data_IF_674397879853
#
_entry.id   IF_674397879853
#
_cell.length_a   1.000
_cell.length_b   1.000
_cell.length_c   1.000
_cell.angle_alpha   90.00
_cell.angle_beta   90.00
_cell.angle_gamma   90.00
#
_symmetry.space_group_name_H-M   'P 1'
#
loop_
_entity.id
_entity.type
_entity.pdbx_description
1 polymer ?
#
# COMPACT_ATOMS: atom_id res chain seq x y z
N UNK A 1 0.39 12.63 -3.72
CA UNK A 1 -0.88 12.52 -2.55
C UNK A 1 -1.47 12.69 -1.92
N UNK A 2 -2.12 12.61 -0.93
CA UNK A 2 -2.08 13.07 0.05
C UNK A 2 -3.34 12.01 0.77
N UNK A 3 -3.54 12.10 1.85
CA UNK A 3 -4.27 10.99 2.46
C UNK A 3 -6.28 10.93 2.18
N UNK A 4 -6.65 11.82 1.57
CA UNK A 4 -7.66 11.88 1.43
C UNK A 4 -8.05 10.81 -0.24
N UNK A 5 -7.25 11.65 -0.78
CA UNK A 5 -6.91 10.69 -2.63
C UNK A 5 -6.76 9.05 -1.70
N UNK A 6 -5.56 9.18 -0.95
CA UNK A 6 -5.66 7.42 -1.11
C UNK A 6 -6.30 6.83 -0.09
N UNK A 7 -7.61 7.21 0.55
CA UNK A 7 -8.86 6.88 1.40
C UNK A 7 -9.77 6.69 0.44
N UNK A 8 -9.64 7.63 -1.02
CA UNK A 8 -11.00 7.60 -1.69
C UNK A 8 -10.30 6.81 -2.82
N UNK A 9 -9.39 5.95 -3.19
CA UNK A 9 -8.66 4.78 -3.86
C UNK A 9 -9.19 3.62 -3.07
N UNK A 10 -8.69 3.04 -2.04
CA UNK A 10 -8.92 2.64 -1.16
C UNK A 10 -10.15 2.29 -1.01
N UNK A 11 -11.53 3.02 -1.03
CA UNK A 11 -12.44 2.68 -0.79
C UNK A 11 -13.04 2.53 -2.07
N UNK A 12 -12.60 3.02 -3.05
CA UNK A 12 -13.06 2.52 -4.26
C UNK A 12 -12.37 0.92 -5.04
N UNK A 13 -11.52 0.37 -4.53
CA UNK A 13 -11.24 -1.17 -4.77
C UNK A 13 -11.01 -1.93 -3.63
N UNK A 14 -11.61 -1.74 -2.15
CA UNK A 14 -11.58 -2.47 -1.39
C UNK A 14 -12.63 -2.06 -0.53
N UNK A 15 -13.44 -3.45 -0.36
CA UNK A 15 -14.88 -3.37 0.21
C UNK A 15 -15.34 -4.18 1.60
N UNK A 16 -14.50 -4.61 1.38
CA UNK A 16 -14.12 -5.89 2.87
C UNK A 16 -13.86 -5.40 4.13
N UNK A 17 -14.71 -5.23 4.84
CA UNK A 17 -14.54 -4.37 6.31
C UNK A 17 -13.31 -5.04 6.91
N UNK A 18 -13.16 -6.24 6.99
CA UNK A 18 -11.76 -6.86 7.67
C UNK A 18 -10.87 -6.40 7.03
N UNK A 19 -10.44 -6.43 5.87
CA UNK A 19 -9.36 -5.79 4.93
C UNK A 19 -9.21 -4.42 5.03
N UNK A 20 -10.40 -3.36 4.75
CA UNK A 20 -10.41 -2.19 5.33
C UNK A 20 -10.03 -1.87 6.72
N UNK A 21 -9.99 -2.34 7.89
CA UNK A 21 -9.41 -2.44 9.17
C UNK A 21 -7.97 -3.08 9.34
N UNK A 22 -7.91 -3.88 8.20
CA UNK A 22 -6.38 -4.42 8.41
C UNK A 22 -5.60 -2.99 8.12
N UNK A 23 -6.23 -2.44 6.90
CA UNK A 23 -5.41 -1.28 5.83
C UNK A 23 -5.11 0.03 7.12
N UNK A 24 -6.05 0.39 7.48
CA UNK A 24 -5.93 1.70 8.74
C UNK A 24 -5.60 1.08 9.71
N UNK A 25 -5.08 -0.19 10.13
CA UNK A 25 -4.60 -0.45 11.27
C UNK A 25 -2.84 -0.35 11.10
N UNK A 26 -2.60 -0.75 9.80
CA UNK A 26 -1.26 -0.16 9.22
C UNK A 26 -0.86 0.64 8.91
N UNK A 27 -2.01 1.70 8.78
CA UNK A 27 -1.45 2.95 8.20
C UNK A 27 -1.21 3.36 9.77
N UNK A 28 -2.10 3.45 11.10
CA UNK A 28 -1.22 3.74 12.14
C UNK A 28 -0.10 3.21 12.81
N UNK A 29 0.32 2.37 12.20
CA UNK A 29 1.76 1.66 12.73
C UNK A 29 2.67 2.34 11.96
N UNK A 30 2.09 2.75 10.62
CA UNK A 30 3.50 3.22 10.13
C UNK A 30 3.27 4.41 10.37
N UNK A 31 2.41 5.26 10.79
CA UNK A 31 2.65 6.75 11.16
C UNK A 31 3.35 7.02 12.25
N UNK A 32 2.75 5.72 13.31
CA UNK A 32 3.80 5.66 14.89
C UNK A 32 5.16 6.02 14.43
N UNK A 33 5.71 4.32 13.44
CA UNK A 33 7.16 4.47 13.21
C UNK A 33 7.66 5.53 13.06
N UNK A 34 6.95 6.37 12.18
CA UNK A 34 7.54 7.53 10.95
C UNK A 34 8.12 8.71 12.13
N UNK A 35 7.08 9.00 12.87
CA UNK A 35 7.29 9.56 14.01
C UNK A 35 8.53 9.42 14.93
N UNK A 36 8.56 8.63 15.32
CA UNK A 36 10.21 8.23 15.80
C UNK A 36 11.50 7.94 14.78
N UNK A 37 11.33 7.60 13.74
CA UNK A 37 12.40 6.84 12.44
C UNK A 37 12.03 8.22 11.20
N UNK A 38 11.65 8.93 10.72
CA UNK A 38 11.53 9.53 9.78
C UNK A 38 10.36 10.75 9.62
N UNK A 39 10.42 11.86 10.78
CA UNK A 39 9.40 12.47 11.24
C UNK A 39 8.86 13.04 10.33
N UNK A 40 9.71 13.63 9.18
CA UNK A 40 8.87 14.41 7.82
C UNK A 40 8.44 14.03 6.98
N UNK A 41 7.85 12.09 7.11
CA UNK A 41 7.51 11.71 6.23
C UNK A 41 6.42 10.39 6.70
N UNK A 42 5.71 11.18 8.00
CA UNK A 42 4.75 10.48 8.88
C UNK A 42 3.83 10.98 7.34
N UNK A 43 3.26 11.09 6.90
CA UNK A 43 2.01 11.12 5.90
C UNK A 43 2.20 10.28 4.37
N UNK A 44 3.46 10.15 4.81
CA UNK A 44 3.81 9.20 3.68
C UNK A 44 3.84 7.36 3.97
N UNK A 45 4.35 7.76 4.88
CA UNK A 45 5.12 6.31 5.67
C UNK A 45 3.30 5.72 5.65
N UNK A 46 2.42 6.83 6.02
CA UNK A 46 0.81 6.60 6.41
C UNK A 46 0.39 5.67 5.10
N UNK A 47 0.08 6.88 4.29
CA UNK A 47 -0.11 6.33 2.85
C UNK A 47 0.15 5.10 2.89
N UNK A 48 1.64 4.97 2.02
CA UNK A 48 1.86 3.36 2.43
C UNK A 48 0.92 2.47 2.91
N UNK A 49 1.53 2.39 3.68
CA UNK A 49 0.60 1.74 5.10
C UNK A 49 -1.00 1.55 4.72
N UNK A 50 -1.66 2.50 4.29
CA UNK A 50 -2.79 2.15 3.98
C UNK A 50 -3.41 1.73 2.58
N UNK A 51 -2.62 1.58 1.69
CA UNK A 51 -2.52 1.40 0.57
C UNK A 51 -1.75 -0.11 0.00
N UNK A 52 -0.95 -0.66 1.21
CA UNK A 52 0.06 -1.85 0.71
C UNK A 52 -0.57 -2.71 0.22
N UNK A 53 -2.06 -3.13 1.02
CA UNK A 53 -2.95 -4.47 0.61
C UNK A 53 -4.34 -4.12 -0.65
N UNK A 54 -3.87 -3.14 -1.36
CA UNK A 54 -4.96 -2.62 -1.78
C UNK A 54 -5.93 -3.55 -3.18
N UNK A 55 -4.88 -4.08 -3.82
CA UNK A 55 -4.95 -5.30 -4.47
C UNK A 55 -5.68 -6.59 -3.70
N UNK A 56 -5.70 -6.65 -2.68
CA UNK A 56 -6.15 -7.95 -1.85
C UNK A 56 -7.62 -8.88 -2.27
N UNK A 57 -8.56 -7.80 -2.89
CA UNK A 57 -9.92 -8.32 -3.45
C UNK A 57 -9.85 -8.09 -4.65
N UNK A 58 -8.82 -7.56 -5.56
CA UNK A 58 -8.58 -7.51 -6.56
C UNK A 58 -7.95 -8.49 -7.60
N UNK A 59 -6.92 -9.48 -7.17
CA UNK A 59 -5.93 -10.15 -7.43
C UNK A 59 -6.42 -11.63 -6.50
N UNK A 60 -5.85 -12.37 -7.41
CA UNK A 60 -5.60 -14.32 -7.22
C UNK A 60 -4.89 -14.52 -5.97
N UNK A 61 -4.58 -13.69 -5.46
CA UNK A 61 -3.39 -14.35 -4.75
C UNK A 61 -3.02 -15.39 -4.00
N UNK A 62 -4.23 -15.98 -3.88
CA UNK A 62 -4.31 -17.29 -3.11
C UNK A 62 -3.67 -18.58 -4.19
N UNK A 63 -3.84 -18.26 -4.95
CA UNK A 63 -3.10 -19.08 -6.08
C UNK A 63 -1.98 -18.10 -6.46
N UNK A 64 -1.72 -17.23 -6.86
CA UNK A 64 -0.84 -16.59 -7.69
C UNK A 64 0.18 -15.59 -6.26
N UNK A 65 0.87 -15.47 -5.39
CA UNK A 65 1.13 -15.14 -4.49
C UNK A 65 2.12 -13.68 -5.17
N UNK A 66 2.47 -14.20 -6.30
CA UNK A 66 3.84 -13.23 -7.10
C UNK A 66 2.39 -11.87 -7.97
N UNK A 67 1.61 -11.96 -7.77
CA UNK A 67 0.89 -10.62 -8.28
C UNK A 67 0.75 -10.04 -7.17
N UNK A 68 0.22 -10.29 -5.63
CA UNK A 68 0.06 -9.40 -4.67
C UNK A 68 1.07 -8.52 -4.85
N UNK A 69 0.63 -7.09 -4.62
CA UNK A 69 1.55 -6.00 -4.44
C UNK A 69 1.84 -4.99 -5.88
N UNK A 70 2.38 -6.15 -7.03
CA UNK A 70 2.35 -5.37 -8.67
C UNK A 70 0.63 -4.59 -9.12
N UNK A 71 -0.52 -5.76 -8.41
CA UNK A 71 -1.76 -5.45 -8.89
C UNK A 71 -2.42 -3.88 -8.17
N UNK A 72 -1.60 -3.76 -7.06
CA UNK A 72 -1.71 -2.79 -6.29
C UNK A 72 -1.27 -1.60 -6.90
N UNK A 73 0.19 -1.58 -7.53
CA UNK A 73 0.55 -0.55 -8.25
C UNK A 73 0.15 -0.28 -9.91
N UNK A 74 -0.47 -1.32 -10.44
CA UNK A 74 -1.27 -1.12 -11.49
C UNK A 74 -2.28 -0.26 -11.21
N UNK A 75 -3.45 -0.55 -10.11
CA UNK A 75 -3.86 -0.10 -9.92
C UNK A 75 -4.24 1.96 -9.31
N UNK A 76 -2.82 1.85 -9.03
CA UNK A 76 -2.59 3.52 -8.23
C UNK A 76 -2.21 4.12 -9.89
N UNK A 77 -1.42 3.45 -10.81
CA UNK A 77 -0.91 3.88 -11.97
C UNK A 77 -2.73 4.66 -13.04
N UNK A 78 -3.61 3.33 -12.85
CA UNK A 78 -4.82 3.55 -13.11
C UNK A 78 -5.52 4.80 -12.82
N UNK A 79 -5.25 5.26 -11.49
CA UNK A 79 -5.68 6.19 -10.96
C UNK A 79 -4.92 7.42 -11.18
N UNK A 80 -4.10 8.01 -11.59
CA UNK A 80 -2.89 8.42 -11.92
C UNK A 80 -1.51 8.59 -11.32
N UNK A 81 -1.28 7.78 -10.25
CA UNK A 81 -0.17 8.02 -9.15
C UNK A 81 1.14 7.42 -10.10
N UNK A 82 1.54 8.32 -10.07
CA UNK A 82 3.44 7.97 -10.68
C UNK A 82 4.56 8.22 -8.93
N UNK A 83 4.42 7.18 -8.75
CA UNK A 83 5.57 7.64 -7.41
C UNK A 83 6.50 5.83 -7.25
N UNK A 84 7.29 6.00 -7.86
CA UNK A 84 7.92 4.73 -8.15
C UNK A 84 8.73 4.07 -6.65
N UNK A 85 9.22 5.25 -5.68
CA UNK A 85 9.57 5.13 -4.30
C UNK A 85 8.36 4.23 -3.29
N UNK A 86 7.29 4.51 -4.02
CA UNK A 86 5.57 4.13 -3.30
C UNK A 86 5.45 3.04 -4.10
N UNK A 87 5.90 2.40 -5.21
CA UNK A 87 5.73 1.46 -5.83
C UNK A 87 6.52 0.28 -4.90
N UNK A 88 7.46 0.40 -5.19
CA UNK A 88 8.67 -0.04 -5.03
C UNK A 88 8.52 -0.82 -3.26
N UNK A 89 8.05 0.32 -2.70
CA UNK A 89 7.43 -0.19 -1.50
C UNK A 89 6.23 -1.31 -0.78
N UNK A 90 4.81 -0.75 -1.86
CA UNK A 90 4.28 -1.94 -1.89
C UNK A 90 4.46 -3.16 -2.22
N UNK A 91 5.51 -3.38 -3.31
CA UNK A 91 5.77 -4.34 -3.94
C UNK A 91 6.56 -5.17 -2.93
N UNK A 92 7.64 -4.50 -2.47
CA UNK A 92 8.69 -5.16 -1.29
C UNK A 92 8.32 -5.67 0.07
N UNK A 93 6.44 -5.36 0.21
CA UNK A 93 6.27 -6.49 1.66
C UNK A 93 5.90 -7.68 1.45
N UNK A 94 5.88 -7.75 0.23
CA UNK A 94 5.33 -9.26 -0.30
C UNK A 94 7.06 -9.63 -1.19
N UNK A 95 7.70 -10.62 -0.61
CA UNK A 95 8.84 -11.10 -1.61
C UNK A 95 8.55 -12.08 -2.60
N UNK A 96 7.27 -13.12 -2.80
CA UNK A 96 6.98 -13.74 -4.04
C UNK A 96 6.93 -12.29 -4.91
N UNK A 97 6.69 -11.03 -5.21
CA UNK A 97 6.53 -10.06 -5.85
C UNK A 97 8.28 -9.76 -6.83
N UNK A 98 9.40 -10.03 -6.55
CA UNK A 98 10.48 -10.20 -6.80
C UNK A 98 10.80 -8.47 -6.98
N UNK A 99 10.62 -7.67 -6.30
CA UNK A 99 10.79 -6.63 -6.00
C UNK A 99 11.51 -6.28 -4.54
N UNK A 100 12.73 -5.82 -4.47
CA UNK A 100 13.28 -5.85 -3.04
C UNK A 100 13.56 -4.77 -2.99
N UNK A 101 13.13 -4.80 -1.47
CA UNK A 101 12.65 -2.96 -0.21
C UNK A 101 13.97 -2.44 -0.62
N UNK A 102 13.39 -0.79 -1.33
CA UNK A 102 14.53 0.33 -1.19
C UNK A 102 14.30 1.41 0.05
N UNK A 103 13.25 1.24 0.60
CA UNK A 103 12.83 1.84 1.64
C UNK A 103 12.84 0.92 3.24
N UNK A 104 13.09 1.50 4.50
CA UNK A 104 12.43 0.68 5.46
C UNK A 104 11.39 0.72 5.86
#
# INVERSE_FOLDING_TARGET
>A
MNREQAYEILHKYMKGERYLQHSYAVEAIMRGLAKKLAPDDVEYWGIAGLLHDLDEEQCDWQNDLSVHGPTSVEILKKEGVEDQVLFDAICAHNPKSGVKAKTN
#
